data_IF_182887486306
#
_entry.id   IF_182887486306
#
_cell.length_a   1.000
_cell.length_b   1.000
_cell.length_c   1.000
_cell.angle_alpha   90.00
_cell.angle_beta   90.00
_cell.angle_gamma   90.00
#
_symmetry.space_group_name_H-M   'P 1'
#
loop_
_entity.id
_entity.type
_entity.pdbx_description
1 polymer ?
#
# COMPACT_ATOMS: atom_id res chain seq x y z
N UNK A 1 3.77 -17.44 19.12
CA UNK A 1 3.93 -17.22 17.48
C UNK A 1 4.27 -18.57 17.38
N UNK A 2 3.61 -18.75 16.45
CA UNK A 2 4.14 -20.46 15.63
C UNK A 2 4.89 -20.32 14.23
N UNK A 3 5.75 -21.06 14.37
CA UNK A 3 6.04 -20.86 12.46
C UNK A 3 4.75 -21.24 11.33
N UNK A 4 4.56 -20.25 10.17
CA UNK A 4 4.19 -20.64 9.64
C UNK A 4 4.65 -21.08 8.22
N UNK A 5 3.96 -21.91 7.52
CA UNK A 5 4.48 -22.20 6.12
C UNK A 5 3.95 -21.19 5.36
N UNK A 6 2.75 -19.99 5.72
CA UNK A 6 1.95 -19.17 4.59
C UNK A 6 3.09 -18.00 3.93
N UNK A 7 2.72 -17.61 3.02
CA UNK A 7 3.89 -16.20 2.38
C UNK A 7 3.65 -16.27 1.11
N UNK A 8 4.09 -15.64 0.06
CA UNK A 8 3.87 -15.78 -0.97
C UNK A 8 4.69 -14.24 -1.85
N UNK A 9 5.69 -14.54 -2.61
CA UNK A 9 5.63 -13.07 -3.23
C UNK A 9 6.25 -13.26 -4.74
N UNK A 10 5.55 -12.89 -5.87
CA UNK A 10 5.78 -12.84 -7.24
C UNK A 10 6.09 -11.49 -7.46
N UNK A 11 7.39 -10.89 -7.67
CA UNK A 11 7.67 -9.92 -8.45
C UNK A 11 7.83 -10.48 -10.21
N UNK A 12 7.14 -9.67 -11.10
CA UNK A 12 7.59 -9.48 -12.08
C UNK A 12 8.03 -7.96 -12.83
N UNK A 13 9.30 -7.85 -14.15
CA UNK A 13 10.05 -6.61 -13.99
C UNK A 13 10.31 -6.74 -15.79
N UNK A 14 9.54 -5.31 -15.95
CA UNK A 14 9.90 -5.37 -17.51
C UNK A 14 10.59 -3.87 -17.65
N UNK A 15 11.93 -4.07 -18.33
CA UNK A 15 12.59 -2.91 -18.85
C UNK A 15 12.97 -2.69 -20.27
N UNK A 16 13.18 -1.11 -20.52
CA UNK A 16 13.16 -0.78 -21.84
C UNK A 16 14.72 0.51 -21.69
N UNK A 17 15.88 0.17 -22.00
CA UNK A 17 16.74 1.48 -22.57
C UNK A 17 16.60 1.38 -23.91
N UNK A 18 17.11 2.70 -24.96
CA UNK A 18 17.59 2.90 -25.96
C UNK A 18 18.04 4.22 -25.84
N UNK A 19 19.44 4.20 -26.38
CA UNK A 19 20.20 5.76 -27.57
C UNK A 19 20.01 5.76 -28.62
N UNK A 20 19.98 6.96 -29.22
CA UNK A 20 19.72 7.19 -30.16
C UNK A 20 20.39 8.18 -31.14
N UNK A 21 21.38 8.30 -31.67
CA UNK A 21 22.48 8.82 -32.42
C UNK A 21 22.24 10.49 -32.57
N UNK A 22 21.07 10.75 -32.40
CA UNK A 22 20.92 12.21 -32.34
C UNK A 22 21.03 12.56 -30.49
N UNK A 23 21.63 12.24 -29.99
CA UNK A 23 21.77 12.13 -28.85
C UNK A 23 21.18 12.04 -27.58
N UNK A 24 19.60 11.52 -28.10
CA UNK A 24 18.78 10.84 -27.01
C UNK A 24 18.93 9.96 -26.39
N UNK A 25 18.21 9.86 -24.77
CA UNK A 25 18.31 8.36 -24.47
C UNK A 25 17.29 8.10 -23.80
N UNK A 26 16.52 7.11 -24.28
CA UNK A 26 15.31 6.79 -23.46
C UNK A 26 15.50 5.70 -22.51
N UNK A 27 15.24 5.23 -21.20
CA UNK A 27 14.85 4.24 -20.09
C UNK A 27 13.90 4.53 -19.80
N UNK A 28 13.03 3.23 -19.47
CA UNK A 28 11.83 2.73 -18.40
C UNK A 28 12.14 1.45 -17.82
N UNK A 29 11.26 1.32 -16.67
CA UNK A 29 11.43 0.16 -15.91
C UNK A 29 9.77 0.19 -15.37
N UNK A 30 8.86 -1.16 -15.49
CA UNK A 30 7.94 -1.57 -14.91
C UNK A 30 8.17 -2.49 -13.99
N UNK A 31 7.72 -2.37 -12.40
CA UNK A 31 7.77 -3.31 -11.77
C UNK A 31 6.17 -3.75 -11.29
N UNK A 32 5.75 -5.45 -11.16
CA UNK A 32 4.57 -5.74 -10.67
C UNK A 32 4.84 -6.31 -9.28
N UNK A 33 4.36 -5.97 -8.42
CA UNK A 33 4.33 -6.99 -7.31
C UNK A 33 2.81 -7.58 -6.65
N UNK A 34 2.94 -8.62 -6.43
CA UNK A 34 1.87 -9.33 -5.75
C UNK A 34 2.77 -10.32 -4.68
N UNK A 35 2.16 -10.11 -3.37
CA UNK A 35 3.20 -10.07 -2.09
C UNK A 35 2.07 -10.18 -0.87
N UNK A 36 1.94 -11.78 0.04
CA UNK A 36 1.19 -11.86 0.70
C UNK A 36 1.90 -12.86 1.56
N UNK A 37 1.09 -12.01 2.98
CA UNK A 37 2.57 -12.35 4.14
C UNK A 37 1.07 -12.57 5.29
N UNK A 38 1.28 -13.20 6.40
CA UNK A 38 0.88 -13.63 7.26
C UNK A 38 1.01 -12.52 8.84
N UNK A 39 2.33 -12.72 9.24
CA UNK A 39 3.14 -11.90 10.21
C UNK A 39 3.66 -10.66 8.90
N UNK A 40 3.72 -9.18 9.27
CA UNK A 40 3.83 -8.54 8.85
C UNK A 40 5.34 -7.93 9.09
N UNK A 41 6.22 -8.82 10.34
CA UNK A 41 7.41 -8.51 10.91
C UNK A 41 7.66 -6.86 10.91
N UNK A 42 6.62 -6.12 11.34
CA UNK A 42 6.76 -4.53 11.87
C UNK A 42 7.80 -4.45 12.69
N UNK A 43 8.61 -5.28 13.81
CA UNK A 43 9.23 -4.85 14.70
C UNK A 43 9.46 -6.34 14.97
N UNK A 44 10.71 -5.93 16.25
CA UNK A 44 12.07 -6.89 16.73
C UNK A 44 11.36 -7.75 18.00
N UNK A 45 10.30 -7.21 18.74
CA UNK A 45 10.20 -8.30 20.36
C UNK A 45 8.49 -9.00 19.31
N UNK A 46 8.47 -10.23 20.05
CA UNK A 46 7.67 -11.08 19.82
C UNK A 46 6.03 -10.62 20.18
N UNK A 47 5.90 -10.15 21.12
CA UNK A 47 4.76 -8.92 21.44
C UNK A 47 4.27 -7.69 20.72
N UNK A 48 5.40 -7.13 20.57
CA UNK A 48 4.88 -6.03 19.09
C UNK A 48 4.77 -6.57 18.09
N UNK A 49 5.47 -7.57 17.35
CA UNK A 49 4.73 -8.40 16.08
C UNK A 49 3.34 -8.66 16.37
N UNK A 50 2.98 -9.50 17.49
CA UNK A 50 1.64 -9.94 17.88
C UNK A 50 0.59 -8.73 17.93
N UNK A 51 1.02 -7.37 18.75
CA UNK A 51 0.16 -6.32 18.65
C UNK A 51 0.13 -5.60 16.97
N UNK A 52 1.18 -5.57 16.24
CA UNK A 52 0.80 -4.65 14.90
C UNK A 52 0.33 -5.98 13.88
N UNK A 53 0.30 -7.14 13.97
CA UNK A 53 -0.54 -8.13 12.68
C UNK A 53 -2.00 -7.25 12.75
N UNK A 54 -2.39 -7.23 11.10
CA UNK A 54 -4.06 -7.19 11.41
C UNK A 54 -4.59 -8.83 11.72
N UNK A 55 -5.55 -8.74 12.40
CA UNK A 55 -6.25 -9.69 12.88
C UNK A 55 -7.98 -10.02 12.59
N UNK A 56 -8.22 -10.90 11.76
CA UNK A 56 -9.69 -11.40 11.35
C UNK A 56 -9.73 -12.16 12.91
N UNK A 57 -8.69 -13.05 13.30
CA UNK A 57 -9.15 -14.15 14.48
C UNK A 57 -8.24 -13.24 15.60
N UNK A 58 -8.77 -12.46 16.42
CA UNK A 58 -8.09 -12.29 17.53
C UNK A 58 -6.74 -13.13 18.15
N UNK A 59 -6.59 -14.70 17.84
CA UNK A 59 -5.73 -15.25 18.34
C UNK A 59 -4.39 -15.06 17.10
N UNK A 60 -5.20 -15.30 15.78
CA UNK A 60 -4.21 -15.85 14.59
C UNK A 60 -3.88 -14.29 13.52
N UNK A 61 -3.24 -13.85 13.45
CA UNK A 61 -2.37 -13.26 12.18
C UNK A 61 -3.32 -13.34 11.22
N UNK A 62 -3.95 -12.56 10.15
CA UNK A 62 -4.70 -12.45 8.85
C UNK A 62 -3.69 -13.18 7.76
N UNK A 63 -3.73 -13.76 7.10
CA UNK A 63 -2.90 -14.03 5.86
C UNK A 63 -4.04 -12.90 4.36
N UNK A 64 -2.81 -12.61 4.24
CA UNK A 64 -3.26 -11.30 3.30
C UNK A 64 -2.32 -10.79 2.15
N UNK A 65 -2.49 -9.26 1.88
CA UNK A 65 -1.52 -8.59 0.70
C UNK A 65 -0.49 -7.72 1.87
N UNK A 66 0.38 -8.57 1.62
CA UNK A 66 1.69 -7.64 2.63
C UNK A 66 1.60 -5.99 2.64
N UNK A 67 1.59 -5.31 3.73
CA UNK A 67 2.08 -4.15 4.10
C UNK A 67 3.36 -3.55 3.59
N UNK A 68 3.99 -4.13 2.97
CA UNK A 68 5.58 -3.68 2.48
C UNK A 68 5.62 -3.76 0.37
N UNK A 69 3.83 -4.72 0.20
CA UNK A 69 3.85 -4.77 -1.34
C UNK A 69 3.54 -3.12 -1.64
N UNK A 70 4.86 -2.81 -2.74
CA UNK A 70 4.18 -2.01 -3.80
C UNK A 70 3.82 -2.24 -5.40
N UNK A 71 2.45 -2.43 -5.15
CA UNK A 71 1.82 -3.12 -6.30
C UNK A 71 2.43 -2.70 -7.55
N UNK A 72 2.78 -1.58 -8.33
CA UNK A 72 2.74 -0.98 -9.55
C UNK A 72 4.10 -0.19 -9.36
N UNK A 73 5.14 -0.60 -9.86
CA UNK A 73 5.98 1.22 -9.99
C UNK A 73 6.91 1.07 -11.63
N UNK A 74 6.93 2.63 -11.71
CA UNK A 74 7.16 2.85 -12.65
C UNK A 74 8.91 3.31 -12.69
N UNK A 75 9.73 3.73 -13.09
CA UNK A 75 10.59 4.58 -13.23
C UNK A 75 11.16 5.12 -14.90
N UNK A 76 11.49 6.02 -14.89
CA UNK A 76 11.49 6.52 -16.15
C UNK A 76 12.83 7.63 -16.27
N UNK A 77 13.59 7.48 -16.92
CA UNK A 77 14.40 8.40 -17.97
C UNK A 77 14.40 9.24 -18.93
N UNK A 78 14.95 10.37 -19.31
CA UNK A 78 15.12 10.76 -20.74
C UNK A 78 16.33 11.63 -20.26
N UNK A 79 17.20 11.23 -21.61
CA UNK A 79 18.51 12.00 -21.65
C UNK A 79 18.83 12.86 -22.92
N UNK A 80 18.75 14.18 -23.01
CA UNK A 80 19.12 14.74 -24.61
C UNK A 80 19.99 15.54 -24.25
N UNK A 81 21.33 15.16 -25.10
CA UNK A 81 22.38 15.98 -25.25
C UNK A 81 22.94 16.42 -27.23
N UNK A 82 22.62 17.65 -27.00
CA UNK A 82 22.92 19.06 -28.39
C UNK A 82 23.70 19.60 -27.88
N UNK A 83 24.60 19.96 -28.79
CA UNK A 83 25.50 21.19 -29.19
C UNK A 83 24.28 22.02 -30.11
N UNK A 84 24.00 22.96 -29.67
CA UNK A 84 22.89 24.34 -30.02
C UNK A 84 24.25 25.47 -30.12
N UNK A 85 25.09 25.32 -29.84
CA UNK A 85 25.82 26.71 -29.90
C UNK A 85 27.32 26.37 -29.91
N UNK A 86 27.63 25.93 -31.27
CA UNK A 86 29.11 25.49 -31.52
C UNK A 86 29.72 23.99 -31.24
N UNK A 87 30.66 23.68 -30.60
CA UNK A 87 30.95 22.72 -29.86
C UNK A 87 30.42 22.45 -28.16
N UNK A 88 29.50 23.24 -27.87
CA UNK A 88 29.05 23.49 -26.59
C UNK A 88 28.02 22.91 -26.40
N UNK A 89 27.80 21.36 -25.46
CA UNK A 89 26.91 20.97 -24.96
C UNK A 89 25.50 21.61 -24.46
N UNK A 90 24.17 21.37 -24.52
CA UNK A 90 23.20 21.67 -23.87
C UNK A 90 22.52 20.24 -23.64
N UNK A 91 22.58 19.99 -22.09
CA UNK A 91 22.12 18.34 -21.96
C UNK A 91 20.89 18.75 -21.27
N UNK A 92 19.98 17.85 -21.14
CA UNK A 92 19.00 18.10 -20.65
C UNK A 92 18.28 16.68 -20.06
N UNK A 93 17.86 16.85 -19.11
CA UNK A 93 17.77 15.36 -18.64
C UNK A 93 16.56 15.09 -17.77
N UNK A 94 15.87 14.11 -17.19
CA UNK A 94 14.28 14.06 -16.99
C UNK A 94 14.47 12.56 -16.56
N UNK A 95 13.96 12.82 -15.27
CA UNK A 95 13.88 10.94 -14.16
C UNK A 95 12.94 11.31 -13.69
N UNK A 96 12.05 10.27 -12.99
CA UNK A 96 10.88 9.95 -12.41
C UNK A 96 10.56 8.81 -11.96
N UNK A 97 9.67 8.64 -11.21
CA UNK A 97 9.10 7.22 -10.54
C UNK A 97 7.94 7.82 -10.10
N UNK A 98 7.09 6.77 -10.40
CA UNK A 98 5.42 6.49 -10.23
C UNK A 98 5.72 5.39 -9.42
N UNK A 99 4.73 5.46 -8.58
CA UNK A 99 4.73 4.57 -7.51
C UNK A 99 3.58 4.33 -7.00
N UNK A 100 2.46 2.54 -6.61
CA UNK A 100 1.31 2.67 -5.94
C UNK A 100 1.41 3.05 -4.38
N UNK A 101 0.24 3.27 -4.15
CA UNK A 101 0.39 3.93 -2.35
C UNK A 101 0.73 2.93 -1.41
N UNK A 102 1.21 2.83 -0.54
CA UNK A 102 1.25 1.80 0.47
C UNK A 102 -0.27 1.02 1.28
N UNK A 103 0.03 -0.45 1.17
CA UNK A 103 -1.45 -0.70 1.68
C UNK A 103 -1.33 -0.42 2.83
N UNK A 104 -2.94 -0.56 3.67
CA UNK A 104 -3.08 -0.58 4.55
C UNK A 104 -4.69 -1.19 4.97
N UNK A 105 -4.61 -1.73 6.32
CA UNK A 105 -5.83 -2.56 6.33
C UNK A 105 -7.14 -1.55 7.19
N UNK A 106 -8.09 -1.91 7.05
CA UNK A 106 -9.30 -1.32 7.81
C UNK A 106 -9.67 -2.36 9.20
N UNK A 107 -9.46 -1.39 10.31
CA UNK A 107 -9.60 -1.81 11.29
C UNK A 107 -10.70 -1.52 12.02
N UNK A 108 -11.52 -2.39 13.28
CA UNK A 108 -11.66 -1.70 14.30
C UNK A 108 -11.26 -1.69 15.63
N UNK A 109 -11.36 -0.28 16.34
CA UNK A 109 -10.86 -0.52 17.37
C UNK A 109 -11.81 -0.57 18.65
N UNK A 110 -11.34 -0.97 19.54
CA UNK A 110 -11.44 -1.08 20.66
C UNK A 110 -10.96 -0.59 21.87
N UNK A 111 -11.91 0.54 22.41
CA UNK A 111 -11.76 1.55 23.12
C UNK A 111 -10.79 1.24 24.38
N UNK A 112 -11.38 0.39 25.20
CA UNK A 112 -10.72 -0.40 25.97
C UNK A 112 -8.96 -0.19 26.30
N UNK A 113 -8.62 0.05 27.61
CA UNK A 113 -7.03 0.22 27.60
C UNK A 113 -6.40 -1.31 28.23
N UNK A 114 -5.84 -1.85 27.71
CA UNK A 114 -4.86 -3.14 28.47
C UNK A 114 -5.93 -4.42 27.18
N UNK A 115 -6.14 -5.28 28.57
CA UNK A 115 -6.73 -6.19 27.56
C UNK A 115 -7.97 -6.02 26.90
N UNK A 116 -8.16 -6.18 25.49
CA UNK A 116 -9.71 -6.32 24.94
C UNK A 116 -10.67 -6.84 25.25
N UNK A 117 -11.61 -5.53 25.92
CA UNK A 117 -13.33 -6.52 26.30
C UNK A 117 -14.03 -7.48 24.89
N UNK A 118 -13.76 -6.76 23.98
CA UNK A 118 -14.11 -7.57 22.99
C UNK A 118 -13.62 -8.97 22.98
N UNK A 119 -12.81 -8.87 23.22
CA UNK A 119 -11.98 -9.77 22.74
C UNK A 119 -11.00 -11.00 23.42
N UNK A 120 -10.56 -10.68 24.40
CA UNK A 120 -10.16 -11.02 25.74
C UNK A 120 -8.88 -11.43 25.17
N UNK A 121 -8.37 -10.28 24.44
CA UNK A 121 -6.96 -10.43 23.79
C UNK A 121 -5.54 -9.57 24.03
N UNK A 122 -4.07 -9.55 24.55
CA UNK A 122 -3.53 -8.71 25.05
C UNK A 122 -2.78 -7.79 23.43
N UNK A 123 -2.68 -6.73 23.44
CA UNK A 123 -2.01 -5.95 22.61
C UNK A 123 -2.19 -4.83 21.60
N UNK A 124 -2.42 -4.56 20.45
CA UNK A 124 -3.13 -2.87 20.49
C UNK A 124 -4.47 -3.57 19.61
N UNK A 125 -5.28 -2.53 20.91
CA UNK A 125 -6.87 -2.89 20.27
C UNK A 125 -7.21 -2.16 18.91
N UNK A 126 -6.13 -1.93 18.43
CA UNK A 126 -6.34 -1.07 16.78
C UNK A 126 -6.18 -2.30 15.49
N UNK A 127 -5.99 -3.79 16.03
CA UNK A 127 -5.51 -4.65 15.22
C UNK A 127 -6.57 -5.45 14.68
N UNK A 128 -7.98 -5.53 14.89
CA UNK A 128 -9.35 -6.35 14.75
C UNK A 128 -9.47 -5.76 13.36
N UNK A 129 -9.45 -6.58 12.24
CA UNK A 129 -9.95 -6.48 10.68
C UNK A 129 -11.57 -5.81 11.03
N UNK A 130 -12.16 -4.94 10.32
CA UNK A 130 -13.24 -4.34 10.19
C UNK A 130 -14.16 -5.65 9.48
N UNK A 131 -14.93 -6.13 10.15
CA UNK A 131 -16.31 -6.28 10.13
C UNK A 131 -17.59 -5.58 8.87
N UNK A 132 -17.80 -5.32 7.65
CA UNK A 132 -18.02 -4.83 7.10
C UNK A 132 -20.06 -5.34 7.11
N UNK A 133 -20.68 -4.41 7.43
CA UNK A 133 -21.93 -4.54 7.60
C UNK A 133 -22.74 -4.74 6.07
N UNK A 134 -23.86 -6.06 6.33
CA UNK A 134 -24.75 -6.16 4.53
C UNK A 134 -25.30 -5.33 4.21
N UNK A 135 -25.60 -3.98 5.16
CA UNK A 135 -26.38 -2.50 5.30
C UNK A 135 -26.58 -2.15 6.10
N UNK A 136 -27.33 -1.12 6.26
CA UNK A 136 -27.94 -0.23 7.76
C UNK A 136 -28.86 -1.32 8.58
N UNK A 137 -29.26 -2.31 8.31
CA UNK A 137 -30.17 -2.74 9.59
C UNK A 137 -29.61 -4.46 9.18
N UNK A 138 -27.99 -5.03 9.25
CA UNK A 138 -27.43 -5.91 9.40
C UNK A 138 -27.85 -6.29 11.11
N UNK A 139 -28.20 -7.30 11.00
CA UNK A 139 -28.37 -7.93 12.52
C UNK A 139 -27.36 -7.90 13.55
N UNK A 140 -26.14 -8.39 12.63
CA UNK A 140 -24.83 -8.31 13.42
C UNK A 140 -23.86 -6.86 13.93
N UNK A 141 -24.42 -5.99 13.71
CA UNK A 141 -24.23 -4.78 13.96
C UNK A 141 -25.48 -3.47 14.53
N UNK A 142 -24.65 -3.16 15.99
CA UNK A 142 -25.30 -2.08 16.67
C UNK A 142 -24.86 -0.69 16.23
N UNK A 143 -25.46 -0.03 16.60
CA UNK A 143 -24.83 1.40 16.25
C UNK A 143 -25.64 2.63 17.47
N UNK A 144 -24.67 3.41 17.73
CA UNK A 144 -24.98 4.09 18.58
C UNK A 144 -26.00 4.94 18.31
N UNK A 145 -26.49 6.08 17.32
CA UNK A 145 -27.01 6.65 16.60
C UNK A 145 -27.44 5.98 14.88
N UNK A 146 -29.11 6.56 14.91
CA UNK A 146 -28.32 6.16 13.29
C UNK A 146 -27.50 7.28 12.00
N UNK A 147 -27.10 8.89 12.80
CA UNK A 147 -26.23 9.28 12.39
C UNK A 147 -25.21 8.54 12.07
N UNK A 148 -24.46 7.55 12.35
CA UNK A 148 -23.48 7.12 13.18
C UNK A 148 -23.40 5.68 11.92
N UNK A 149 -24.65 5.28 11.74
CA UNK A 149 -24.80 3.91 11.16
C UNK A 149 -24.68 4.86 9.44
N UNK A 150 -25.66 5.65 9.25
CA UNK A 150 -25.62 6.23 7.83
C UNK A 150 -23.75 6.94 7.32
N UNK A 151 -23.18 7.26 8.38
CA UNK A 151 -22.55 7.76 8.29
C UNK A 151 -21.34 6.61 7.66
N UNK A 152 -21.53 5.52 8.82
CA UNK A 152 -20.84 4.22 8.46
C UNK A 152 -21.07 3.87 6.88
N UNK A 153 -22.41 3.43 6.65
CA UNK A 153 -22.55 3.29 5.35
C UNK A 153 -22.28 3.40 4.35
N UNK A 154 -21.88 4.96 4.30
CA UNK A 154 -21.70 5.87 3.25
C UNK A 154 -20.38 5.63 3.09
N UNK A 155 -19.33 5.47 4.07
CA UNK A 155 -17.91 5.32 3.68
C UNK A 155 -17.64 4.39 3.84
N UNK A 156 -18.61 2.97 3.48
CA UNK A 156 -18.33 1.68 3.12
C UNK A 156 -18.84 1.76 1.72
N UNK A 157 -19.30 2.44 1.36
CA UNK A 157 -20.42 2.64 -0.19
C UNK A 157 -19.20 3.51 -0.76
N UNK A 158 -18.36 4.07 -0.21
CA UNK A 158 -17.24 4.59 -1.11
C UNK A 158 -15.81 4.41 -0.72
N UNK A 159 -15.72 3.40 -0.17
CA UNK A 159 -14.16 2.53 -0.01
C UNK A 159 -14.60 1.07 -0.90
N UNK A 160 -13.22 0.64 -1.12
CA UNK A 160 -13.30 -0.95 -1.57
C UNK A 160 -14.00 -1.86 -0.34
N UNK A 161 -14.48 -1.25 0.64
CA UNK A 161 -15.29 -2.35 1.59
C UNK A 161 -16.48 -2.94 0.86
N UNK A 162 -16.95 -1.58 0.37
CA UNK A 162 -18.85 -1.91 -0.85
C UNK A 162 -18.51 -3.38 -1.54
N UNK A 163 -17.32 -4.39 -1.83
CA UNK A 163 -17.15 -5.35 -2.41
C UNK A 163 -17.11 -6.58 -0.96
N UNK A 164 -17.13 -5.89 0.10
CA UNK A 164 -16.71 -6.78 0.99
C UNK A 164 -17.84 -7.23 2.03
N UNK A 165 -19.23 -6.86 1.60
CA UNK A 165 -20.39 -6.33 3.00
C UNK A 165 -20.49 -7.92 3.15
N UNK A 166 -21.20 -8.33 4.33
CA UNK A 166 -21.22 -9.28 5.31
C UNK A 166 -19.96 -10.07 4.88
N UNK A 167 -18.31 -9.82 5.55
CA UNK A 167 -17.86 -10.34 5.92
C UNK A 167 -16.32 -9.56 6.34
N UNK A 168 -15.61 -10.47 7.07
CA UNK A 168 -14.42 -9.55 7.55
C UNK A 168 -13.56 -9.03 6.51
N UNK A 169 -13.58 -7.60 6.56
CA UNK A 169 -12.65 -7.08 5.42
C UNK A 169 -10.66 -7.46 5.63
N UNK A 170 -10.56 -8.16 4.23
CA UNK A 170 -9.29 -8.19 4.39
C UNK A 170 -8.04 -7.75 4.24
N UNK A 171 -6.91 -8.50 5.01
CA UNK A 171 -5.86 -7.98 5.21
C UNK A 171 -5.54 -6.96 4.12
N UNK A 172 -4.97 -5.57 4.26
CA UNK A 172 -4.39 -4.30 3.72
C UNK A 172 -5.18 -4.40 2.41
N UNK A 173 -6.63 -4.75 2.23
CA UNK A 173 -7.50 -4.44 0.96
C UNK A 173 -7.44 -2.74 0.29
N UNK A 174 -7.01 -1.63 1.66
CA UNK A 174 -7.00 -0.34 1.06
C UNK A 174 -5.81 -0.18 0.72
N UNK A 175 -5.80 1.16 -0.29
CA UNK A 175 -4.24 1.86 -0.70
C UNK A 175 -4.22 2.90 -0.44
N UNK A 176 -3.23 3.22 -0.46
CA UNK A 176 -3.04 5.25 -0.07
C UNK A 176 -2.89 6.02 -1.28
N UNK A 177 -2.83 6.82 -1.38
CA UNK A 177 -2.18 7.57 -2.71
C UNK A 177 -1.33 7.25 -3.30
N UNK A 178 -1.29 7.18 -4.83
CA UNK A 178 0.25 7.26 -5.01
C UNK A 178 1.28 8.21 -5.51
N UNK A 179 2.53 8.18 -5.19
CA UNK A 179 3.67 8.83 -5.64
C UNK A 179 3.78 9.12 -6.70
N UNK A 180 4.17 10.41 -7.33
CA UNK A 180 4.86 10.44 -8.39
C UNK A 180 5.99 11.53 -8.35
N UNK A 181 7.13 11.86 -8.81
CA UNK A 181 8.05 12.50 -8.68
C UNK A 181 8.57 12.40 -9.87
N UNK A 182 9.40 14.21 -10.08
CA UNK A 182 9.90 14.06 -11.37
C UNK A 182 10.29 15.25 -11.49
N UNK A 183 12.05 14.74 -11.76
CA UNK A 183 13.33 15.78 -11.42
C UNK A 183 13.78 16.09 -12.63
N UNK A 184 13.77 17.08 -12.93
CA UNK A 184 14.82 18.28 -14.74
C UNK A 184 16.19 19.01 -13.81
N UNK A 185 16.82 18.25 -14.88
CA UNK A 185 18.30 19.20 -15.21
C UNK A 185 18.50 19.39 -15.80
N UNK A 186 18.49 20.33 -16.73
CA UNK A 186 19.31 21.42 -17.58
C UNK A 186 20.91 21.52 -17.33
N UNK A 187 21.63 21.54 -18.06
CA UNK A 187 22.81 21.90 -18.36
C UNK A 187 23.32 22.91 -19.65
N UNK A 188 23.84 23.63 -19.52
CA UNK A 188 24.75 24.65 -20.67
C UNK A 188 26.33 24.64 -20.58
N UNK A 189 27.15 23.90 -21.37
CA UNK A 189 28.84 24.13 -21.59
C UNK A 189 28.81 25.82 -21.96
N UNK A 190 29.42 26.79 -21.68
CA UNK A 190 29.77 28.15 -21.82
C UNK A 190 31.55 28.24 -22.59
N UNK A 191 31.88 29.27 -23.37
CA UNK A 191 33.10 29.28 -23.55
C UNK A 191 34.21 29.35 -22.52
#
# INVERSE_FOLDING_TARGET
MTSTGKGRSVIAVARFDKRFDFGLGLGASYTYQNVKDVNPITSATAGSLYGNAAMADPNFAAYGRSIYEVRNSVKFNLDYDHAFFGDYKTRFSVFGEYRTGRPYSYTMRDTSSGRSVVFGTNGSNTRYLLYVPTGIDDPLVSYDSAATRDALDAYIGGTKLNGHRGAIAPKNLGTSPSVWKVDLHLEQEIP
#
